data_IF_595573677736
#
_entry.id   IF_595573677736
#
_cell.length_a   1.000
_cell.length_b   1.000
_cell.length_c   1.000
_cell.angle_alpha   90.00
_cell.angle_beta   90.00
_cell.angle_gamma   90.00
#
_symmetry.space_group_name_H-M   'P 1'
#
loop_
_entity.id
_entity.type
_entity.pdbx_description
1 polymer ?
#
# COMPACT_ATOMS: atom_id res chain seq x y z
N UNK A 1 32.17 -17.85 -1.33
CA UNK A 1 30.42 -17.15 -0.67
C UNK A 1 30.33 -16.03 -1.21
N UNK A 2 29.38 -16.31 -1.98
CA UNK A 2 28.92 -14.86 -2.71
C UNK A 2 27.75 -13.77 -1.29
N UNK A 3 29.11 -13.02 -1.20
CA UNK A 3 27.98 -11.82 -0.59
C UNK A 3 27.04 -11.17 -1.12
N UNK A 4 25.23 -11.67 -1.38
CA UNK A 4 24.56 -10.66 -2.05
C UNK A 4 24.53 -9.02 -1.48
N UNK A 5 24.37 -8.20 -2.28
CA UNK A 5 24.65 -7.03 -2.18
C UNK A 5 23.31 -6.67 -1.60
N UNK A 6 23.41 -5.10 -1.11
CA UNK A 6 22.64 -4.58 -0.65
C UNK A 6 21.02 -4.13 -1.61
N UNK A 7 21.39 -4.37 -2.70
CA UNK A 7 20.78 -3.82 -3.84
C UNK A 7 19.64 -5.64 -4.51
N UNK A 8 20.30 -5.98 -4.53
CA UNK A 8 19.93 -7.26 -4.47
C UNK A 8 19.00 -8.08 -3.90
N UNK A 9 19.00 -7.68 -2.49
CA UNK A 9 18.45 -7.83 -1.56
C UNK A 9 17.22 -7.42 -1.39
N UNK A 10 17.57 -5.86 -1.44
CA UNK A 10 16.05 -4.90 -1.91
C UNK A 10 15.03 -5.35 -2.98
N UNK A 11 15.57 -5.53 -4.13
CA UNK A 11 14.82 -6.42 -4.68
C UNK A 11 13.95 -7.68 -4.69
N UNK A 12 14.77 -8.33 -4.11
CA UNK A 12 14.26 -9.66 -3.55
C UNK A 12 12.89 -9.53 -2.57
N UNK A 13 13.05 -8.49 -1.53
CA UNK A 13 12.08 -8.04 -0.63
C UNK A 13 10.92 -7.35 -1.28
N UNK A 14 11.31 -6.22 -2.33
CA UNK A 14 10.07 -5.63 -3.46
C UNK A 14 9.43 -6.76 -4.21
N UNK A 15 10.20 -7.68 -4.03
CA UNK A 15 9.23 -8.85 -5.34
C UNK A 15 8.50 -9.84 -4.61
N UNK A 16 8.77 -10.01 -3.71
CA UNK A 16 7.95 -10.79 -2.53
C UNK A 16 7.06 -10.02 -1.79
N UNK A 17 7.32 -8.21 -2.16
CA UNK A 17 5.98 -7.62 -1.08
C UNK A 17 4.95 -7.67 -2.67
N UNK A 18 5.26 -7.24 -4.05
CA UNK A 18 4.26 -6.90 -5.32
C UNK A 18 3.58 -8.57 -5.07
N UNK A 19 4.04 -9.98 -4.77
CA UNK A 19 3.82 -11.01 -4.56
C UNK A 19 2.72 -10.84 -3.69
N UNK A 20 2.78 -10.77 -2.68
CA UNK A 20 1.95 -10.86 -1.56
C UNK A 20 0.78 -9.80 -1.73
N UNK A 21 0.89 -8.47 -2.03
CA UNK A 21 0.11 -7.69 -2.16
C UNK A 21 -1.14 -7.95 -2.98
N UNK A 22 -0.51 -9.06 -4.45
CA UNK A 22 -1.51 -9.26 -5.61
C UNK A 22 -2.23 -11.23 -5.26
N UNK A 23 -1.87 -11.66 -4.51
CA UNK A 23 -2.38 -12.71 -3.23
C UNK A 23 -3.17 -12.33 -2.18
N UNK A 24 -3.70 -10.60 -2.48
CA UNK A 24 -4.76 -10.21 -1.63
C UNK A 24 -3.56 -10.17 0.29
N UNK A 25 -2.56 -10.08 0.07
CA UNK A 25 -1.95 -10.52 1.51
C UNK A 25 -1.87 -8.80 1.82
N UNK A 26 -0.72 -9.04 3.32
CA UNK A 26 -0.52 -7.54 4.16
C UNK A 26 0.73 -7.06 3.77
N UNK A 27 1.17 -6.32 3.42
CA UNK A 27 2.63 -5.87 3.73
C UNK A 27 2.79 -4.58 5.02
N UNK A 28 3.86 -4.78 5.51
CA UNK A 28 4.14 -3.64 6.71
C UNK A 28 5.29 -2.78 5.99
N UNK A 29 5.36 -1.25 5.48
CA UNK A 29 6.48 -0.76 5.09
C UNK A 29 6.84 0.64 6.05
N UNK A 30 8.09 1.12 5.70
CA UNK A 30 8.41 2.22 6.12
C UNK A 30 7.74 3.41 5.63
N UNK A 31 7.52 4.22 6.59
CA UNK A 31 7.96 5.84 5.71
C UNK A 31 8.03 7.06 6.58
N UNK A 32 8.16 8.08 6.02
CA UNK A 32 9.33 9.06 6.96
C UNK A 32 8.31 9.34 8.69
N UNK A 33 7.39 8.86 8.48
CA UNK A 33 6.34 9.50 10.14
C UNK A 33 6.26 8.23 10.89
N UNK A 34 5.37 7.24 10.13
CA UNK A 34 5.61 5.74 10.76
C UNK A 34 5.35 4.51 10.30
N UNK A 35 5.41 3.20 10.73
CA UNK A 35 5.17 2.12 9.65
C UNK A 35 3.82 2.04 9.50
N UNK A 36 3.30 1.67 8.09
CA UNK A 36 2.49 1.60 7.19
C UNK A 36 1.95 0.35 7.39
N UNK A 37 1.01 -0.38 7.61
CA UNK A 37 0.34 -1.52 7.36
C UNK A 37 -0.44 -1.25 5.42
N UNK A 38 -0.37 -2.09 5.00
CA UNK A 38 -0.80 -1.90 3.32
C UNK A 38 -1.32 -3.19 2.74
N UNK A 39 -2.27 -2.57 1.76
CA UNK A 39 -2.79 -3.89 1.11
C UNK A 39 -3.02 -3.70 -0.17
N UNK A 40 -3.47 -4.87 -1.39
CA UNK A 40 -4.09 -4.18 -2.75
C UNK A 40 -4.89 -3.19 -2.35
N UNK A 41 -5.38 -1.55 -2.38
CA UNK A 41 -5.98 -0.79 -2.36
C UNK A 41 -7.49 -1.02 -3.11
N UNK A 42 -7.59 -2.21 -4.60
CA UNK A 42 -8.55 -2.04 -5.18
C UNK A 42 -8.87 -3.23 -4.68
N UNK A 43 -8.80 -4.34 -3.99
CA UNK A 43 -9.39 -5.26 -3.23
C UNK A 43 -10.03 -5.24 -2.36
N UNK A 44 -11.49 -5.04 -1.91
CA UNK A 44 -12.44 -5.73 -1.18
C UNK A 44 -11.78 -6.14 0.18
N UNK A 45 -11.27 -7.43 -0.42
CA UNK A 45 -10.80 -8.74 0.46
C UNK A 45 -9.77 -8.13 1.24
N UNK A 46 -8.41 -7.69 0.64
CA UNK A 46 -7.71 -7.20 1.57
C UNK A 46 -7.78 -6.25 2.23
N UNK A 47 -8.59 -5.51 2.05
CA UNK A 47 -9.10 -3.80 2.90
C UNK A 47 -9.80 -4.30 3.85
N UNK A 48 -10.64 -5.47 3.70
CA UNK A 48 -11.51 -6.04 4.86
C UNK A 48 -10.15 -6.65 5.67
N UNK A 49 -9.32 -7.32 5.66
CA UNK A 49 -7.90 -7.71 6.29
C UNK A 49 -7.32 -6.54 7.31
N UNK A 50 -7.32 -5.86 6.86
CA UNK A 50 -6.59 -4.52 7.35
C UNK A 50 -7.56 -3.69 8.46
N UNK A 51 -8.80 -3.88 7.87
CA UNK A 51 -9.67 -3.30 9.13
C UNK A 51 -9.75 -4.36 10.43
N UNK A 52 -9.78 -5.40 9.81
CA UNK A 52 -9.96 -6.51 10.73
C UNK A 52 -8.75 -6.53 11.61
N UNK A 53 -7.65 -6.88 11.02
CA UNK A 53 -5.73 -6.25 11.77
C UNK A 53 -5.96 -5.18 12.29
N UNK A 54 -6.29 -4.03 12.40
CA UNK A 54 -6.55 -2.71 12.85
C UNK A 54 -7.11 -2.72 14.02
N UNK A 55 -8.23 -3.63 13.83
CA UNK A 55 -9.28 -3.23 15.20
C UNK A 55 -9.69 -2.05 15.47
N UNK A 56 -10.21 -1.42 13.60
CA UNK A 56 -10.38 0.12 13.76
C UNK A 56 -12.10 -0.20 13.39
N UNK A 57 -13.04 0.50 14.00
CA UNK A 57 -13.81 0.55 14.10
C UNK A 57 -14.12 1.28 12.31
N UNK A 58 -15.06 0.52 11.24
CA UNK A 58 -15.42 0.48 9.84
C UNK A 58 -15.31 1.91 9.44
N UNK A 59 -15.60 3.04 10.02
CA UNK A 59 -16.15 4.01 9.66
C UNK A 59 -14.68 5.32 9.70
N UNK A 60 -13.65 4.89 9.64
CA UNK A 60 -12.54 5.70 9.56
C UNK A 60 -12.21 5.05 8.45
N UNK A 61 -11.54 5.98 7.21
CA UNK A 61 -11.32 5.92 6.46
C UNK A 61 -9.81 5.82 6.19
N UNK A 62 -9.40 4.90 5.65
CA UNK A 62 -7.92 4.82 5.26
C UNK A 62 -7.03 5.43 4.11
N UNK A 63 -5.86 5.57 4.37
CA UNK A 63 -5.20 6.03 3.14
C UNK A 63 -4.75 5.61 1.93
N UNK A 64 -5.28 5.64 0.87
CA UNK A 64 -4.59 5.26 -0.42
C UNK A 64 -3.44 5.69 -1.01
N UNK A 65 -2.03 4.96 -1.08
CA UNK A 65 -1.04 5.52 -1.94
C UNK A 65 -1.02 5.47 -3.80
N UNK A 66 -0.93 6.51 -3.96
CA UNK A 66 -0.86 6.94 -5.50
C UNK A 66 0.82 7.11 -5.81
N UNK A 67 1.30 6.69 -7.35
CA UNK A 67 2.58 6.48 -7.87
C UNK A 67 2.91 8.29 -8.21
N UNK A 68 1.29 8.47 -9.10
CA UNK A 68 1.42 9.85 -9.65
C UNK A 68 -0.31 10.12 -9.41
N UNK A 69 -0.20 11.71 -9.65
CA UNK A 69 -1.36 12.35 -9.87
C UNK A 69 -2.69 11.79 -10.73
N UNK A 70 -2.12 11.61 -11.79
CA UNK A 70 -2.79 10.45 -13.02
C UNK A 70 -3.55 9.24 -12.75
N UNK A 71 -3.16 9.11 -11.71
CA UNK A 71 -4.04 7.43 -11.08
C UNK A 71 -4.81 8.03 -10.40
N UNK A 72 -5.06 8.86 -9.62
CA UNK A 72 -6.35 9.95 -9.10
C UNK A 72 -7.40 9.56 -9.53
N UNK A 73 -7.02 10.11 -10.93
CA UNK A 73 -8.40 10.27 -11.97
C UNK A 73 -9.53 9.18 -12.31
N UNK A 74 -8.80 8.14 -12.39
CA UNK A 74 -9.81 6.76 -11.92
C UNK A 74 -10.18 6.64 -10.91
N UNK A 75 -9.89 7.34 -9.90
CA UNK A 75 -10.73 6.62 -8.64
C UNK A 75 -11.82 8.33 -8.05
N UNK A 76 -11.49 8.95 -8.18
CA UNK A 76 -11.92 10.88 -7.94
C UNK A 76 -12.59 10.99 -8.74
N UNK A 77 -14.09 11.35 -8.58
CA UNK A 77 -14.58 12.28 -10.25
C UNK A 77 -14.07 13.72 -10.03
N UNK A 78 -13.82 14.29 -9.26
CA UNK A 78 -13.45 15.67 -9.36
C UNK A 78 -12.50 16.09 -8.14
N UNK A 79 -11.67 17.24 -8.09
CA UNK A 79 -10.44 17.84 -7.74
C UNK A 79 -10.94 19.16 -7.66
N UNK A 80 -11.06 19.81 -6.37
CA UNK A 80 -10.86 21.15 -6.52
C UNK A 80 -9.73 21.95 -6.82
N UNK A 81 -10.17 22.65 -7.09
CA UNK A 81 -8.96 23.69 -7.93
C UNK A 81 -7.88 24.39 -6.62
N UNK A 82 -8.64 24.03 -5.26
CA UNK A 82 -7.21 24.37 -4.44
C UNK A 82 -6.91 23.33 -3.90
N UNK A 83 -7.23 22.37 -4.28
CA UNK A 83 -6.12 20.95 -4.23
C UNK A 83 -5.24 20.93 -4.88
N UNK A 84 -4.91 21.46 -5.91
CA UNK A 84 -3.67 21.37 -6.69
C UNK A 84 -2.85 22.59 -6.20
#
# INVERSE_FOLDING_TARGET
>A
MHSINDNELLQADLTACVRTLREGGLILYPTDTIWGIGCDATSDEAVRRVYALKQRADHKAMLTLADSPGRMMGYVDAIPDIAW
#
